data_IF_538110654452
#
_entry.id   IF_538110654452
#
_cell.length_a   1.000
_cell.length_b   1.000
_cell.length_c   1.000
_cell.angle_alpha   90.00
_cell.angle_beta   90.00
_cell.angle_gamma   90.00
#
_symmetry.space_group_name_H-M   'P 1'
#
loop_
_entity.id
_entity.type
_entity.pdbx_description
1 polymer ?
#
# COMPACT_ATOMS: atom_id res chain seq x y z
N UNK A 1 0.50 10.08 7.52
CA UNK A 1 0.49 9.30 8.87
C UNK A 1 -0.93 9.19 9.57
N UNK A 2 -0.76 7.80 10.36
CA UNK A 2 -1.89 7.97 10.98
C UNK A 2 -1.76 8.42 12.52
N UNK A 3 -2.65 9.45 13.14
CA UNK A 3 -2.15 10.24 14.09
C UNK A 3 -2.87 9.66 15.59
N UNK A 4 -2.94 8.79 15.38
CA UNK A 4 -3.63 8.09 16.93
C UNK A 4 -4.05 8.94 17.88
N UNK A 5 -5.03 10.19 17.50
CA UNK A 5 -5.40 11.52 18.34
C UNK A 5 -4.36 12.35 18.90
N UNK A 6 -3.15 12.05 18.22
CA UNK A 6 -1.84 12.90 18.58
C UNK A 6 -2.22 14.38 17.28
N UNK A 7 -1.69 15.39 18.12
CA UNK A 7 -1.33 16.58 17.40
C UNK A 7 -0.35 16.37 16.33
N UNK A 8 -0.65 17.01 15.00
CA UNK A 8 0.58 16.86 14.32
C UNK A 8 1.91 17.77 14.54
N UNK A 9 3.14 17.10 15.02
CA UNK A 9 4.41 17.65 15.32
C UNK A 9 4.43 18.65 13.91
N UNK A 10 5.01 19.98 13.96
CA UNK A 10 5.44 20.34 12.82
C UNK A 10 6.72 19.52 12.06
N UNK A 11 6.62 20.09 11.34
CA UNK A 11 7.60 19.21 9.97
C UNK A 11 7.97 17.51 9.74
N UNK A 12 7.12 16.59 10.91
CA UNK A 12 7.12 15.99 11.00
C UNK A 12 6.00 15.02 10.15
N UNK A 13 5.93 14.18 8.67
CA UNK A 13 5.43 13.76 7.97
C UNK A 13 5.81 12.27 7.20
N UNK A 14 4.89 11.54 6.70
CA UNK A 14 5.15 10.41 5.80
C UNK A 14 6.31 10.64 4.56
N UNK A 15 5.98 12.19 4.18
CA UNK A 15 6.95 12.39 3.15
C UNK A 15 8.68 12.22 3.60
N UNK A 16 9.08 13.10 4.91
CA UNK A 16 9.74 13.09 5.83
C UNK A 16 10.40 11.90 5.78
N UNK A 17 9.54 11.05 6.10
CA UNK A 17 10.36 9.00 6.11
C UNK A 17 10.75 8.85 5.06
N UNK A 18 9.48 8.96 3.78
CA UNK A 18 10.04 8.61 2.54
C UNK A 18 11.55 9.30 1.66
N UNK A 19 11.71 10.67 1.77
CA UNK A 19 12.67 11.14 1.51
C UNK A 19 13.88 10.37 2.35
N UNK A 20 14.02 10.31 3.26
CA UNK A 20 14.85 9.65 4.20
C UNK A 20 15.54 8.38 3.31
N UNK A 21 14.24 7.49 3.36
CA UNK A 21 14.51 5.85 3.11
C UNK A 21 14.78 6.00 1.95
N UNK A 22 14.71 6.86 1.14
CA UNK A 22 14.92 7.57 -0.46
C UNK A 22 16.69 7.56 -0.72
N UNK A 23 17.05 8.22 0.20
CA UNK A 23 18.48 8.89 0.41
C UNK A 23 19.39 7.85 1.03
N UNK A 24 18.85 6.93 1.73
CA UNK A 24 19.47 5.79 2.02
C UNK A 24 19.92 4.53 1.72
N UNK A 25 18.28 4.24 0.82
CA UNK A 25 18.04 2.58 0.01
C UNK A 25 17.38 3.02 -0.79
N UNK A 26 18.32 2.29 -1.88
CA UNK A 26 18.10 3.37 -3.45
C UNK A 26 17.05 3.22 -4.09
N UNK A 27 16.91 2.17 -4.97
CA UNK A 27 14.89 1.83 -5.96
C UNK A 27 14.37 1.49 -5.45
N UNK A 28 12.90 1.38 -5.55
CA UNK A 28 11.95 0.96 -5.11
C UNK A 28 11.20 1.32 -3.91
N UNK A 29 11.18 2.79 -3.57
CA UNK A 29 10.53 3.27 -2.48
C UNK A 29 9.60 4.30 -2.96
N UNK A 30 8.10 4.34 -2.63
CA UNK A 30 6.73 4.93 -3.00
C UNK A 30 6.15 5.21 -2.16
N UNK A 31 5.95 6.78 -2.50
CA UNK A 31 4.89 7.39 -1.49
C UNK A 31 3.67 7.87 -2.13
N UNK A 32 2.64 7.18 -1.61
CA UNK A 32 1.01 7.24 -1.82
C UNK A 32 0.73 7.80 -1.15
N UNK A 33 -0.83 9.10 -1.27
CA UNK A 33 -1.23 9.87 -0.78
C UNK A 33 -2.40 8.71 -0.06
N UNK A 34 -2.39 7.80 -0.38
CA UNK A 34 -3.50 7.57 0.51
C UNK A 34 -4.14 6.05 0.14
N UNK A 35 -5.33 5.24 0.37
CA UNK A 35 -5.83 3.66 0.04
C UNK A 35 -6.17 3.63 -1.50
N UNK A 36 -7.03 4.81 -1.67
CA UNK A 36 -7.46 5.05 -3.22
C UNK A 36 -6.37 4.62 -4.09
N UNK A 37 -5.03 5.32 -3.90
CA UNK A 37 -4.23 5.32 -4.59
C UNK A 37 -3.22 3.67 -4.79
N UNK A 38 -3.32 3.78 -3.46
CA UNK A 38 -2.46 1.92 -2.87
C UNK A 38 -3.34 0.53 -3.40
N UNK A 39 -4.36 0.75 -3.48
CA UNK A 39 -4.85 -0.99 -3.75
C UNK A 39 -4.65 -1.05 -5.73
N UNK A 40 -4.84 0.18 -6.41
CA UNK A 40 -4.84 -0.05 -7.76
C UNK A 40 -3.14 -0.24 -8.36
N UNK A 41 -2.01 0.98 -7.54
CA UNK A 41 -0.96 0.45 -7.76
C UNK A 41 -0.38 -0.62 -7.49
N UNK A 42 -0.72 -1.45 -5.95
CA UNK A 42 -0.10 -3.11 -6.06
C UNK A 42 -1.04 -3.92 -6.79
N UNK A 43 -2.09 -3.46 -7.55
CA UNK A 43 -2.38 -4.89 -7.78
C UNK A 43 -1.83 -4.50 -9.38
N UNK A 44 -1.28 -3.82 -9.79
CA UNK A 44 -0.55 -3.76 -11.38
C UNK A 44 0.87 -4.42 -11.08
N UNK A 45 1.16 -3.95 -10.17
CA UNK A 45 2.64 -4.37 -9.71
C UNK A 45 2.60 -5.86 -9.06
N UNK A 46 2.28 -6.34 -8.38
CA UNK A 46 2.13 -8.06 -7.80
C UNK A 46 1.84 -8.86 -8.71
N UNK A 47 2.89 -9.77 -8.52
CA UNK A 47 2.67 -10.70 -9.86
C UNK A 47 2.67 -12.35 -9.10
N UNK A 48 2.09 -13.16 -9.66
CA UNK A 48 1.92 -14.87 -9.49
C UNK A 48 3.32 -15.35 -8.48
N UNK A 49 3.47 -15.13 -7.48
CA UNK A 49 4.39 -15.88 -6.50
C UNK A 49 5.39 -14.82 -5.41
N UNK A 50 5.11 -13.51 -5.49
CA UNK A 50 4.56 -12.60 -4.45
C UNK A 50 4.09 -12.66 -3.09
N UNK A 51 4.92 -12.79 -1.92
CA UNK A 51 4.07 -12.03 -0.89
C UNK A 51 3.85 -10.99 -0.14
N UNK A 52 2.97 -10.27 0.04
CA UNK A 52 2.35 -8.60 0.21
C UNK A 52 2.38 -8.68 1.52
N UNK A 53 3.24 -8.08 2.62
CA UNK A 53 3.17 -7.43 3.90
C UNK A 53 2.53 -6.29 4.26
N UNK A 54 1.32 -6.13 4.72
CA UNK A 54 0.48 -4.91 5.41
C UNK A 54 0.83 -4.86 6.69
N UNK A 55 1.67 -3.38 7.37
CA UNK A 55 2.40 -3.33 8.30
C UNK A 55 2.24 -1.79 8.99
N UNK A 56 1.39 -1.63 10.08
CA UNK A 56 1.07 -0.54 10.53
C UNK A 56 -0.11 -0.36 11.79
N UNK A 57 -0.25 0.36 12.56
CA UNK A 57 -1.18 0.11 13.65
C UNK A 57 -2.84 0.95 13.58
N UNK A 58 -2.59 1.91 12.01
CA UNK A 58 -3.75 2.19 12.09
C UNK A 58 -4.70 1.41 10.69
N UNK A 59 -5.53 2.18 9.80
CA UNK A 59 -6.22 1.49 9.41
C UNK A 59 -5.58 0.45 8.06
N UNK A 60 -4.42 0.39 8.13
CA UNK A 60 -3.67 -0.11 6.67
C UNK A 60 -3.82 -1.77 6.13
N UNK A 61 -5.01 -2.43 7.65
CA UNK A 61 -4.94 -4.16 7.60
C UNK A 61 -6.21 -3.95 6.47
N UNK A 62 -6.67 -2.75 6.11
CA UNK A 62 -8.18 -3.16 5.18
C UNK A 62 -7.99 -3.23 3.73
N UNK A 63 -6.24 -2.28 3.22
CA UNK A 63 -5.57 -2.80 2.31
C UNK A 63 -5.69 -4.21 1.60
N UNK A 64 -5.03 -5.08 2.88
CA UNK A 64 -4.70 -6.53 2.58
C UNK A 64 -5.79 -7.43 2.21
N UNK A 65 -7.35 -6.46 2.92
CA UNK A 65 -8.68 -6.99 2.89
C UNK A 65 -8.74 -6.88 1.06
N UNK A 66 -8.84 -5.19 0.87
CA UNK A 66 -9.25 -4.68 -0.54
C UNK A 66 -8.41 -5.72 -1.48
N UNK A 67 -7.18 -5.96 -1.63
CA UNK A 67 -6.37 -6.56 -2.36
C UNK A 67 -6.71 -8.37 -2.38
N UNK A 68 -7.11 -8.80 -1.78
CA UNK A 68 -7.74 -10.24 -1.46
C UNK A 68 -8.65 -10.17 -2.38
N UNK A 69 -9.81 -9.45 -1.80
CA UNK A 69 -11.10 -9.05 -2.66
C UNK A 69 -10.84 -8.99 -4.21
N UNK A 70 -10.15 -7.76 -4.65
CA UNK A 70 -9.77 -7.77 -6.17
C UNK A 70 -9.12 -9.16 -6.55
N UNK A 71 -8.93 -9.76 -6.28
CA UNK A 71 -7.35 -10.71 -6.55
C UNK A 71 -8.62 -11.85 -7.18
N UNK A 72 -9.43 -11.80 -5.87
CA UNK A 72 -10.10 -13.00 -6.17
C UNK A 72 -11.67 -12.81 -7.21
N UNK A 73 -11.82 -11.32 -7.60
CA UNK A 73 -12.97 -11.06 -8.31
C UNK A 73 -11.91 -11.18 -10.03
N UNK A 74 -10.68 -10.56 -10.31
CA UNK A 74 -9.80 -10.87 -11.30
C UNK A 74 -9.84 -12.63 -11.90
N UNK A 75 -9.30 -13.48 -10.87
CA UNK A 75 -9.85 -14.91 -10.79
C UNK A 75 -10.87 -15.51 -11.45
N UNK A 76 -11.80 -14.91 -10.91
CA UNK A 76 -13.34 -15.10 -11.38
C UNK A 76 -13.27 -14.73 -12.45
N UNK A 77 -13.10 -13.41 -13.27
CA UNK A 77 -13.34 -12.80 -14.51
C UNK A 77 -12.87 -13.87 -15.10
N UNK A 78 -11.51 -13.95 -15.21
CA UNK A 78 -10.59 -15.34 -16.17
C UNK A 78 -11.42 -16.71 -16.35
N UNK A 79 -11.67 -16.94 -14.95
CA UNK A 79 -12.42 -18.41 -15.65
C UNK A 79 -13.82 -18.35 -16.14
N UNK A 80 -14.33 -16.81 -16.36
CA UNK A 80 -15.99 -16.39 -17.02
C UNK A 80 -15.70 -16.68 -18.19
N UNK A 81 -14.63 -16.24 -18.60
CA UNK A 81 -14.03 -15.63 -20.18
C UNK A 81 -13.22 -17.43 -21.17
N UNK A 82 -13.25 -18.52 -20.53
CA UNK A 82 -13.28 -19.58 -20.82
C UNK A 82 -14.16 -20.50 -20.79
#
# INVERSE_FOLDING_TARGET
MYPANEKPIPHISATLIYQKIKEHKGEHVYYLPGRKETVPFLTDLITKGDIVITMGAGDVWKIGQELVKKFKIIERKIQMEY
#
